data_IF_574040229757
#
_entry.id   IF_574040229757
#
_cell.length_a   1.000
_cell.length_b   1.000
_cell.length_c   1.000
_cell.angle_alpha   90.00
_cell.angle_beta   90.00
_cell.angle_gamma   90.00
#
_symmetry.space_group_name_H-M   'P 1'
#
loop_
_entity.id
_entity.type
_entity.pdbx_description
1 polymer ?
#
# COMPACT_ATOMS: atom_id res chain seq x y z
N UNK A 1 24.60 -16.23 5.88
CA UNK A 1 22.96 -17.41 5.52
C UNK A 1 21.84 -16.55 4.88
N UNK A 2 21.49 -16.42 3.95
CA UNK A 2 20.08 -15.64 3.95
C UNK A 2 19.24 -16.73 3.99
N UNK A 3 17.70 -16.04 4.85
CA UNK A 3 16.58 -16.66 5.12
C UNK A 3 16.11 -17.29 4.00
N UNK A 4 16.27 -17.83 2.70
CA UNK A 4 15.36 -17.84 1.60
C UNK A 4 13.74 -17.95 2.03
N UNK A 5 13.13 -17.36 2.39
CA UNK A 5 11.75 -17.15 2.66
C UNK A 5 11.21 -16.99 1.77
N UNK A 6 9.91 -17.72 1.55
CA UNK A 6 9.15 -17.77 0.26
C UNK A 6 9.12 -16.43 0.03
N UNK A 7 9.29 -15.93 -1.42
CA UNK A 7 9.08 -14.93 -1.85
C UNK A 7 7.67 -13.76 -1.20
N UNK A 8 7.13 -12.70 -0.64
CA UNK A 8 5.92 -13.17 -0.06
C UNK A 8 5.54 -11.49 -1.13
N UNK A 9 6.06 -10.51 -1.67
CA UNK A 9 6.12 -9.70 -2.94
C UNK A 9 6.45 -10.08 -3.92
N UNK A 10 5.55 -10.29 -4.87
CA UNK A 10 5.54 -10.13 -6.55
C UNK A 10 5.38 -8.51 -6.78
N UNK A 11 6.56 -8.01 -7.54
CA UNK A 11 7.09 -6.94 -7.60
C UNK A 11 7.29 -6.80 -9.16
N UNK A 12 6.42 -5.84 -9.88
CA UNK A 12 6.79 -5.44 -11.65
C UNK A 12 7.39 -3.91 -11.58
N UNK A 13 8.66 -3.78 -11.99
CA UNK A 13 9.01 -2.60 -12.34
C UNK A 13 8.94 -1.82 -13.73
N UNK A 14 8.33 -0.84 -13.79
CA UNK A 14 8.02 -0.42 -15.27
C UNK A 14 8.70 0.91 -15.24
N UNK A 15 9.55 0.98 -16.98
CA UNK A 15 10.19 1.58 -16.95
C UNK A 15 10.01 2.24 -18.42
N UNK A 16 9.26 3.32 -18.53
CA UNK A 16 8.45 3.91 -19.97
C UNK A 16 9.15 5.31 -20.09
N UNK A 17 9.54 5.38 -21.68
CA UNK A 17 10.36 6.24 -22.36
C UNK A 17 9.33 7.15 -22.47
N UNK A 18 9.80 8.61 -22.49
CA UNK A 18 8.73 9.83 -23.02
C UNK A 18 7.93 9.87 -24.17
N UNK A 19 8.87 9.11 -25.29
CA UNK A 19 8.46 9.24 -26.58
C UNK A 19 7.29 8.52 -26.70
N UNK A 20 7.11 7.64 -26.09
CA UNK A 20 6.10 6.41 -26.07
C UNK A 20 4.25 7.11 -25.67
N UNK A 21 4.65 8.48 -25.03
CA UNK A 21 3.69 9.00 -24.83
C UNK A 21 3.18 10.03 -25.41
N UNK A 22 1.65 10.13 -26.23
CA UNK A 22 1.23 11.41 -26.70
C UNK A 22 0.54 12.54 -26.33
N UNK A 23 0.96 13.99 -25.96
CA UNK A 23 0.23 14.58 -25.07
C UNK A 23 1.23 14.34 -23.66
N UNK A 24 0.71 15.60 -22.72
CA UNK A 24 1.09 15.26 -21.32
C UNK A 24 -0.47 14.88 -20.42
N UNK A 25 -0.49 13.70 -19.81
CA UNK A 25 -1.63 13.44 -18.95
C UNK A 25 -1.26 12.25 -17.81
N UNK A 26 -2.55 11.48 -17.14
CA UNK A 26 -2.38 10.45 -16.07
C UNK A 26 -2.20 9.11 -17.00
N UNK A 27 -0.99 8.16 -16.52
CA UNK A 27 -1.21 7.10 -17.34
C UNK A 27 -1.83 6.13 -15.98
N UNK A 28 -2.37 5.04 -16.81
CA UNK A 28 -2.84 3.80 -15.80
C UNK A 28 -2.11 2.82 -15.88
N UNK A 29 -1.61 2.43 -14.54
CA UNK A 29 -0.56 1.56 -14.73
C UNK A 29 -1.79 0.36 -13.72
N UNK A 30 -1.72 -0.99 -14.29
CA UNK A 30 -2.36 -2.09 -13.77
C UNK A 30 -1.67 -3.74 -13.92
N UNK A 31 -1.68 -3.77 -12.77
CA UNK A 31 -0.66 -5.13 -12.27
C UNK A 31 -1.67 -6.22 -11.83
N UNK A 32 -1.87 -7.48 -12.68
CA UNK A 32 -2.31 -8.91 -12.63
C UNK A 32 -1.20 -9.67 -12.60
N UNK A 33 -1.05 -10.70 -11.64
CA UNK A 33 -0.17 -11.64 -11.03
C UNK A 33 -0.96 -12.84 -10.32
N UNK A 34 -0.96 -13.81 -11.00
CA UNK A 34 -1.05 -14.77 -10.73
C UNK A 34 -0.43 -15.54 -9.96
N UNK A 35 -0.95 -16.12 -8.59
CA UNK A 35 0.15 -16.66 -8.21
C UNK A 35 -0.68 -18.52 -7.26
N UNK A 36 -0.29 -19.05 -7.46
CA UNK A 36 -1.36 -20.28 -7.28
C UNK A 36 -2.36 -20.10 -7.86
N UNK A 37 -3.54 -20.76 -6.75
CA UNK A 37 -4.95 -20.39 -7.08
C UNK A 37 -5.31 -19.01 -6.77
N UNK A 38 -4.45 -18.25 -6.18
CA UNK A 38 -4.71 -16.35 -6.26
C UNK A 38 -4.71 -15.77 -7.35
N UNK A 39 -5.29 -14.53 -7.88
CA UNK A 39 -5.08 -13.55 -8.14
C UNK A 39 -4.99 -12.30 -7.68
N UNK A 40 -4.02 -11.54 -7.59
CA UNK A 40 -3.94 -10.49 -7.36
C UNK A 40 -3.48 -9.25 -8.34
N UNK A 41 -4.41 -8.25 -8.32
CA UNK A 41 -4.60 -7.10 -8.79
C UNK A 41 -4.49 -5.60 -7.82
N UNK A 42 -3.56 -4.86 -8.95
CA UNK A 42 -3.64 -3.55 -8.37
C UNK A 42 -3.30 -2.49 -9.06
N UNK A 43 -4.04 -1.48 -9.55
CA UNK A 43 -4.62 -0.24 -10.65
C UNK A 43 -4.06 1.10 -9.51
N UNK A 44 -3.34 1.62 -10.20
CA UNK A 44 -3.19 3.31 -10.15
C UNK A 44 -2.55 4.15 -11.21
N UNK A 45 -3.28 5.13 -11.10
CA UNK A 45 -3.72 6.14 -11.88
C UNK A 45 -2.28 7.05 -11.58
N UNK A 46 -1.20 7.33 -11.95
CA UNK A 46 0.02 8.31 -12.08
C UNK A 46 -0.19 9.59 -13.06
N UNK A 47 0.81 10.90 -13.45
CA UNK A 47 1.35 11.64 -14.04
C UNK A 47 2.26 10.93 -14.54
N UNK A 48 2.30 10.85 -15.95
CA UNK A 48 3.31 10.72 -16.59
C UNK A 48 4.60 11.01 -16.26
N UNK A 49 4.92 12.20 -15.82
CA UNK A 49 6.20 12.84 -14.82
C UNK A 49 6.97 11.77 -13.88
N UNK A 50 6.01 11.16 -13.29
CA UNK A 50 6.40 10.47 -12.29
C UNK A 50 5.72 8.81 -12.59
N UNK A 51 5.76 8.44 -13.40
CA UNK A 51 5.99 6.50 -13.90
C UNK A 51 6.72 5.91 -14.04
N UNK A 52 7.94 6.61 -13.77
CA UNK A 52 9.34 5.12 -13.48
C UNK A 52 9.51 5.13 -12.04
N UNK A 53 8.78 6.38 -10.91
CA UNK A 53 8.95 6.14 -9.52
C UNK A 53 8.07 5.35 -9.35
N UNK A 54 7.05 4.87 -9.74
CA UNK A 54 6.03 3.67 -9.28
C UNK A 54 6.75 2.35 -8.95
N UNK A 55 6.66 2.12 -7.76
CA UNK A 55 6.78 0.48 -7.17
C UNK A 55 5.68 -0.24 -7.26
N UNK A 56 5.27 -0.88 -7.66
CA UNK A 56 4.22 -2.21 -7.78
C UNK A 56 4.25 -3.11 -7.23
N UNK A 57 3.44 -3.45 -6.47
CA UNK A 57 3.66 -4.53 -5.28
C UNK A 57 2.09 -5.14 -5.26
N UNK A 58 2.01 -6.36 -5.33
CA UNK A 58 0.87 -7.68 -4.96
C UNK A 58 1.01 -7.80 -3.55
N UNK A 59 2.14 -6.64 -3.11
CA UNK A 59 1.80 -7.28 -1.30
C UNK A 59 1.67 -5.58 0.01
N UNK A 60 1.37 -4.78 -0.93
CA UNK A 60 1.21 -3.55 -0.39
C UNK A 60 -0.28 -3.55 0.46
N UNK A 61 -0.95 -4.07 0.10
CA UNK A 61 -2.25 -4.23 0.99
C UNK A 61 -1.76 -5.36 2.06
N UNK A 62 -0.98 -6.11 2.23
CA UNK A 62 -0.30 -6.73 3.46
C UNK A 62 -0.58 -6.33 4.69
N UNK A 63 0.48 -5.01 4.28
CA UNK A 63 0.75 -3.94 5.57
C UNK A 63 0.00 -3.09 5.71
N UNK A 64 -1.14 -2.85 5.15
CA UNK A 64 -2.57 -1.62 5.56
C UNK A 64 -3.04 -2.41 6.50
N UNK A 65 -3.52 -4.00 6.46
CA UNK A 65 -4.41 -4.23 7.41
C UNK A 65 -3.85 -4.39 8.53
N UNK A 66 -2.30 -4.20 8.68
CA UNK A 66 -1.59 -4.24 10.10
C UNK A 66 -1.65 -2.94 11.14
N UNK A 67 -2.60 -2.05 10.34
CA UNK A 67 -2.13 -0.97 11.00
C UNK A 67 -3.32 -0.08 11.48
N UNK A 68 -4.92 -0.81 11.20
CA UNK A 68 -6.38 -0.90 11.75
C UNK A 68 -6.43 -1.58 13.23
N UNK A 69 -5.25 -2.12 13.78
CA UNK A 69 -5.42 -2.73 15.45
C UNK A 69 -5.20 -1.76 16.07
N UNK A 70 -4.15 -0.82 16.09
CA UNK A 70 -4.34 -0.14 17.18
C UNK A 70 -4.52 1.14 16.87
N UNK A 71 -5.92 1.94 16.70
CA UNK A 71 -6.71 3.31 16.58
C UNK A 71 -7.61 2.70 17.66
N UNK A 72 -8.22 1.47 17.74
CA UNK A 72 -9.23 0.97 18.65
C UNK A 72 -8.67 0.86 20.11
N UNK A 73 -7.37 1.12 20.70
CA UNK A 73 -7.24 0.84 22.17
C UNK A 73 -6.85 2.40 22.38
N UNK A 74 -6.45 3.67 21.63
CA UNK A 74 -6.25 4.99 22.15
C UNK A 74 -7.02 5.67 22.81
N UNK A 75 -8.41 5.49 21.79
CA UNK A 75 -9.46 6.06 21.99
C UNK A 75 -10.12 5.90 23.37
N UNK A 76 -10.25 4.75 23.63
CA UNK A 76 -10.76 4.66 24.95
C UNK A 76 -10.14 4.87 26.22
N UNK A 77 -9.38 4.39 25.88
CA UNK A 77 -8.26 5.27 27.19
C UNK A 77 -7.97 6.62 27.47
N UNK A 78 -7.76 7.14 26.54
CA UNK A 78 -7.92 8.92 26.51
C UNK A 78 -9.33 8.85 27.33
N UNK A 79 -10.71 8.45 26.78
CA UNK A 79 -11.72 8.85 26.97
C UNK A 79 -11.93 8.09 29.00
N UNK A 80 -11.21 7.38 29.30
CA UNK A 80 -10.96 7.25 30.40
C UNK A 80 -10.35 7.64 31.56
N UNK A 81 -9.27 8.16 30.98
CA UNK A 81 -8.39 8.94 31.74
C UNK A 81 -9.16 10.51 32.28
N UNK A 82 -9.19 10.77 30.64
CA UNK A 82 -10.88 12.11 31.35
C UNK A 82 -11.54 11.74 32.22
N UNK A 83 -12.19 10.90 31.93
CA UNK A 83 -13.85 10.47 33.27
C UNK A 83 -13.27 10.75 34.56
N UNK A 84 -12.10 9.82 34.21
CA UNK A 84 -11.67 9.62 35.96
C UNK A 84 -11.03 11.14 36.82
N UNK A 85 -10.74 12.02 35.37
CA UNK A 85 -10.04 13.42 36.40
C UNK A 85 -10.73 14.06 36.44
N UNK A 86 -12.57 14.01 35.78
CA UNK A 86 -13.74 14.45 36.10
C UNK A 86 -14.46 14.22 37.05
N UNK A 87 -13.98 13.26 38.00
CA UNK A 87 -14.96 12.45 38.89
C UNK A 87 -13.83 12.72 40.43
N UNK A 88 -12.77 13.11 39.88
CA UNK A 88 -11.71 13.17 41.28
C UNK A 88 -11.79 15.01 41.69
N UNK A 89 -12.08 15.74 40.58
CA UNK A 89 -12.53 17.76 40.86
C UNK A 89 -14.36 17.20 41.48
#
# INVERSE_FOLDING_TARGET
MSTGGIPNSLGLRLEVEPRHFVGGGLVNIKCIAQVGSRSYNEERRVLMAYVNNQRLSAGDHMHAAARSIRSGLLAPLLTAILALILLTT
#
